data_IF_256611482336
#
_entry.id   IF_256611482336
#
_cell.length_a   1.000
_cell.length_b   1.000
_cell.length_c   1.000
_cell.angle_alpha   90.00
_cell.angle_beta   90.00
_cell.angle_gamma   90.00
#
_symmetry.space_group_name_H-M   'P 1'
#
loop_
_entity.id
_entity.type
_entity.pdbx_description
1 polymer ?
#
# COMPACT_ATOMS: atom_id res chain seq x y z
N UNK A 1 14.32 -12.78 14.54
CA UNK A 1 14.63 -11.91 13.37
C UNK A 1 13.92 -11.92 12.11
N UNK A 2 13.58 -10.97 11.89
CA UNK A 2 12.53 -11.05 10.76
C UNK A 2 13.30 -10.69 9.77
N UNK A 3 13.11 -11.70 8.34
CA UNK A 3 13.59 -11.33 6.70
C UNK A 3 13.10 -10.28 6.31
N UNK A 4 13.54 -9.81 5.18
CA UNK A 4 13.28 -8.11 4.91
C UNK A 4 11.57 -9.03 4.41
N UNK A 5 10.25 -8.11 4.60
CA UNK A 5 9.30 -8.37 4.34
C UNK A 5 8.94 -7.10 2.97
N UNK A 6 7.96 -7.67 1.70
CA UNK A 6 7.56 -6.70 1.41
C UNK A 6 6.20 -6.22 2.04
N UNK A 7 5.91 -5.06 2.36
CA UNK A 7 4.96 -4.45 3.12
C UNK A 7 4.03 -3.57 1.89
N UNK A 8 2.54 -3.55 1.83
CA UNK A 8 1.35 -2.66 1.43
C UNK A 8 1.65 -1.55 2.52
N UNK A 9 1.34 -0.44 1.95
CA UNK A 9 1.07 0.66 2.40
C UNK A 9 -0.38 1.30 2.28
N UNK A 10 -1.82 0.67 2.74
CA UNK A 10 -2.90 0.95 2.46
C UNK A 10 -3.31 2.20 3.16
N UNK A 11 -4.24 3.32 2.49
CA UNK A 11 -4.78 4.42 3.08
C UNK A 11 -5.80 4.98 2.02
N UNK A 12 -6.30 6.15 2.84
CA UNK A 12 -6.86 6.95 1.41
C UNK A 12 -6.13 7.46 0.49
N UNK A 13 -7.36 7.42 -0.73
CA UNK A 13 -6.36 7.66 -1.97
C UNK A 13 -7.04 8.66 -2.68
N UNK A 14 -8.48 8.03 -3.19
CA UNK A 14 -9.47 8.89 -3.70
C UNK A 14 -10.76 9.51 -2.58
N UNK A 15 -10.76 8.97 -1.43
CA UNK A 15 -11.87 8.98 -0.57
C UNK A 15 -11.67 10.05 0.14
N UNK A 16 -12.72 11.35 0.08
CA UNK A 16 -12.56 12.44 0.77
C UNK A 16 -12.51 13.44 0.02
N UNK A 17 -11.98 13.54 -1.16
CA UNK A 17 -11.29 14.17 -2.26
C UNK A 17 -12.43 15.11 -3.06
N UNK A 18 -13.82 14.54 -3.25
CA UNK A 18 -14.68 14.92 -4.55
C UNK A 18 -13.99 15.16 -5.64
N UNK A 19 -13.19 14.26 -5.82
CA UNK A 19 -12.37 13.99 -7.04
C UNK A 19 -11.86 15.50 -7.28
N UNK A 20 -11.13 16.10 -5.96
CA UNK A 20 -9.81 17.14 -6.79
C UNK A 20 -8.58 16.74 -6.90
N UNK A 21 -8.42 16.87 -7.53
CA UNK A 21 -6.58 16.47 -8.20
C UNK A 21 -5.38 17.16 -6.75
N UNK A 22 -5.76 18.57 -6.47
CA UNK A 22 -4.54 18.64 -5.39
C UNK A 22 -5.12 17.44 -4.12
N UNK A 23 -6.04 17.41 -3.71
CA UNK A 23 -6.55 16.16 -2.75
C UNK A 23 -6.13 15.04 -2.55
N UNK A 24 -6.26 14.59 -4.02
CA UNK A 24 -5.75 13.18 -4.36
C UNK A 24 -4.30 13.56 -4.71
N UNK A 25 -3.77 14.20 -5.03
CA UNK A 25 -1.69 13.89 -4.89
C UNK A 25 -1.50 14.55 -3.44
N UNK A 26 -2.50 14.98 -2.44
CA UNK A 26 -2.01 14.98 -1.17
C UNK A 26 -1.99 13.59 -0.47
N UNK A 27 -3.08 13.02 -0.39
CA UNK A 27 -3.43 11.84 0.03
C UNK A 27 -1.98 10.55 -0.55
N UNK A 28 -1.95 10.48 -1.92
CA UNK A 28 -0.90 9.84 -2.64
C UNK A 28 0.80 10.26 -1.83
N UNK A 29 0.99 11.36 -1.53
CA UNK A 29 2.20 11.39 -1.10
C UNK A 29 2.31 10.97 0.68
N UNK A 30 0.97 11.09 0.98
CA UNK A 30 1.08 10.81 3.09
C UNK A 30 1.13 9.37 2.80
N UNK A 31 0.71 8.67 1.72
CA UNK A 31 1.62 7.05 1.45
C UNK A 31 3.06 6.79 1.73
N UNK A 32 3.29 7.99 0.20
CA UNK A 32 4.92 7.89 0.19
C UNK A 32 5.60 8.40 1.25
N UNK A 33 4.75 9.24 2.12
CA UNK A 33 5.82 9.54 3.26
C UNK A 33 6.25 8.13 3.94
N UNK A 34 5.40 7.00 4.11
CA UNK A 34 6.22 6.11 4.81
C UNK A 34 6.36 5.15 4.23
N UNK A 35 7.23 5.20 3.37
CA UNK A 35 8.09 4.40 2.35
C UNK A 35 9.36 4.85 2.94
N UNK A 36 9.83 5.87 3.30
CA UNK A 36 11.24 5.82 3.55
C UNK A 36 11.68 5.66 5.28
N UNK A 37 10.89 5.49 5.84
CA UNK A 37 10.37 4.84 7.38
C UNK A 37 10.45 3.11 6.94
N UNK A 38 9.80 2.86 6.39
CA UNK A 38 9.51 1.21 5.92
C UNK A 38 11.14 1.07 5.56
N UNK A 39 11.49 1.32 4.48
CA UNK A 39 12.89 0.89 4.04
C UNK A 39 13.82 0.98 5.07
N UNK A 40 14.06 2.30 6.01
CA UNK A 40 15.65 2.36 7.03
C UNK A 40 15.24 0.94 8.23
N UNK A 41 13.66 0.07 8.28
CA UNK A 41 13.41 -0.83 8.83
C UNK A 41 13.85 -1.99 8.28
N UNK A 42 14.98 -1.96 7.26
CA UNK A 42 14.96 -3.40 6.43
C UNK A 42 14.27 -3.51 5.55
N UNK A 43 12.83 -3.13 5.02
CA UNK A 43 11.74 -3.75 4.41
C UNK A 43 11.29 -2.91 3.07
N UNK A 44 10.91 -3.77 2.00
CA UNK A 44 10.04 -3.14 0.88
C UNK A 44 8.87 -2.06 1.16
N UNK A 45 8.98 -1.19 0.68
CA UNK A 45 7.56 -0.32 0.81
C UNK A 45 6.54 -0.76 -0.54
N UNK A 46 5.49 -1.02 -0.68
CA UNK A 46 5.00 -0.59 -1.65
C UNK A 46 3.68 -0.26 -1.40
N UNK A 47 2.98 0.26 -3.25
CA UNK A 47 1.98 1.14 -2.70
C UNK A 47 1.46 0.63 -4.12
N UNK A 48 0.07 -0.10 -4.29
CA UNK A 48 -0.84 -0.46 -5.13
C UNK A 48 -1.01 1.18 -6.12
N UNK A 49 -0.88 2.07 -5.81
CA UNK A 49 -1.12 2.96 -6.95
C UNK A 49 -0.03 3.19 -7.92
N UNK A 50 1.46 2.72 -7.29
CA UNK A 50 2.15 3.02 -8.03
C UNK A 50 2.17 2.06 -9.32
N UNK A 51 1.70 0.67 -8.88
CA UNK A 51 1.76 -0.22 -10.40
C UNK A 51 0.68 0.37 -10.61
N UNK A 52 -1.22 0.89 -10.26
CA UNK A 52 -2.18 0.49 -11.10
C UNK A 52 -2.58 1.54 -11.83
N UNK A 53 -1.62 3.27 -11.14
CA UNK A 53 -1.59 4.68 -12.24
C UNK A 53 -1.66 4.27 -13.47
N UNK A 54 0.05 3.46 -13.20
CA UNK A 54 0.43 3.46 -15.65
C UNK A 54 -1.10 2.29 -15.97
N UNK A 55 -1.07 1.60 -15.19
CA UNK A 55 -2.02 0.60 -15.97
C UNK A 55 -3.35 1.42 -16.44
N UNK A 56 -3.85 2.17 -15.59
CA UNK A 56 -5.12 2.82 -15.93
C UNK A 56 -4.94 3.61 -16.75
N UNK A 57 -3.79 4.24 -16.94
CA UNK A 57 -3.68 5.36 -17.86
C UNK A 57 -3.23 4.40 -19.54
N UNK A 58 -2.97 3.78 -19.40
CA UNK A 58 -2.48 2.61 -20.68
C UNK A 58 -3.98 1.54 -21.11
N UNK A 59 -4.65 1.48 -20.46
CA UNK A 59 -6.12 0.59 -20.79
C UNK A 59 -7.39 1.59 -21.21
N UNK A 60 -7.45 1.01 -22.26
CA UNK A 60 -8.61 1.28 -22.82
C UNK A 60 -10.12 1.46 -22.41
N UNK A 61 -10.90 2.48 -22.17
CA UNK A 61 -12.18 2.26 -21.67
C UNK A 61 -12.89 1.32 -21.70
N UNK A 62 -13.06 0.30 -22.76
CA UNK A 62 -13.53 -0.99 -23.06
C UNK A 62 -13.15 -2.22 -22.35
N UNK A 63 -11.65 -1.87 -22.29
CA UNK A 63 -10.99 -3.31 -21.91
C UNK A 63 -11.49 -2.47 -19.71
N UNK A 64 -11.64 -1.72 -19.74
CA UNK A 64 -11.85 -1.46 -18.03
C UNK A 64 -13.24 -1.33 -17.76
N UNK A 65 -14.26 -1.69 -18.72
CA UNK A 65 -15.06 -2.02 -18.54
C UNK A 65 -15.90 -3.21 -17.20
N UNK A 66 -16.45 -2.51 -16.11
CA UNK A 66 -16.37 -3.33 -14.83
C UNK A 66 -15.33 -3.98 -14.50
N UNK A 67 -14.43 -3.33 -14.97
CA UNK A 67 -12.98 -3.75 -13.86
C UNK A 67 -12.95 -2.49 -12.79
N UNK A 68 -12.71 -2.56 -11.59
CA UNK A 68 -11.62 -1.54 -10.89
C UNK A 68 -10.16 -1.61 -11.36
N UNK A 69 -9.45 -0.98 -11.69
CA UNK A 69 -7.89 -1.84 -12.04
C UNK A 69 -7.32 -1.64 -10.57
N UNK A 70 -7.61 -0.48 -9.64
CA UNK A 70 -6.83 -0.04 -8.50
C UNK A 70 -7.37 -1.44 -7.74
N UNK A 71 -8.59 -1.71 -7.27
CA UNK A 71 -9.19 -2.61 -6.46
C UNK A 71 -8.63 -3.98 -7.17
N UNK A 72 -8.15 -4.48 -8.13
CA UNK A 72 -7.96 -5.35 -8.95
C UNK A 72 -6.37 -5.82 -8.47
N UNK A 73 -5.66 -4.69 -8.65
CA UNK A 73 -4.28 -4.16 -8.56
C UNK A 73 -3.67 -4.70 -7.40
N UNK A 74 -4.31 -4.14 -6.41
CA UNK A 74 -3.95 -4.59 -4.97
C UNK A 74 -4.30 -5.88 -4.50
N UNK A 75 -5.58 -6.20 -4.37
CA UNK A 75 -5.79 -7.62 -4.39
C UNK A 75 -4.61 -8.67 -5.30
N UNK A 76 -4.33 -8.41 -6.15
CA UNK A 76 -3.14 -9.01 -7.43
C UNK A 76 -1.59 -8.92 -6.31
N UNK A 77 -1.34 -7.97 -6.06
CA UNK A 77 -0.35 -7.61 -5.27
C UNK A 77 0.15 -7.94 -3.77
N UNK A 78 -1.03 -8.30 -3.19
CA UNK A 78 -1.61 -8.74 -2.12
C UNK A 78 -1.23 -10.43 -1.43
N UNK A 79 -1.24 -10.57 -3.05
CA UNK A 79 -1.16 -12.06 -3.22
C UNK A 79 1.11 -12.40 -3.15
N UNK A 80 1.51 -11.45 -3.26
CA UNK A 80 2.77 -11.21 -3.08
C UNK A 80 3.84 -10.36 -2.27
N UNK A 81 2.41 -9.51 -1.17
CA UNK A 81 3.06 -8.90 -0.32
C UNK A 81 3.08 -9.99 1.27
N UNK A 82 4.01 -9.56 1.86
CA UNK A 82 3.97 -10.39 3.16
C UNK A 82 3.50 -9.44 4.70
N UNK A 83 3.15 -8.48 4.17
CA UNK A 83 2.15 -7.53 5.58
C UNK A 83 1.20 -6.48 4.65
N UNK A 84 0.80 -5.82 5.71
CA UNK A 84 0.13 -4.35 5.24
C UNK A 84 0.40 -3.45 6.78
N UNK A 85 0.50 -2.41 6.14
CA UNK A 85 0.80 -0.96 6.89
C UNK A 85 -0.68 -0.29 6.42
N UNK A 86 -1.52 0.11 7.69
CA UNK A 86 -2.94 0.79 7.35
C UNK A 86 -2.58 2.07 8.10
N UNK A 87 -2.30 2.94 6.85
CA UNK A 87 -2.91 4.35 7.62
C UNK A 87 -4.01 4.63 7.92
N UNK A 88 -3.87 5.54 8.91
CA UNK A 88 -5.19 6.44 8.96
C UNK A 88 -6.63 7.18 8.23
N UNK A 89 -7.58 6.79 8.19
CA UNK A 89 -8.55 7.90 7.71
C UNK A 89 -9.29 6.67 7.04
N UNK A 90 -10.61 7.36 6.79
CA UNK A 90 -11.68 6.40 5.86
C UNK A 90 -11.54 5.82 4.65
N UNK A 91 -10.95 4.85 4.20
CA UNK A 91 -11.16 4.18 2.72
C UNK A 91 -11.61 2.65 2.19
N UNK A 92 -12.73 2.61 2.03
CA UNK A 92 -13.06 1.15 1.98
C UNK A 92 -12.20 0.12 1.02
N UNK A 93 -11.04 1.06 0.07
CA UNK A 93 -10.18 0.23 -0.27
C UNK A 93 -9.33 -0.72 0.37
N UNK A 94 -8.68 0.26 1.21
CA UNK A 94 -7.52 -0.03 2.50
C UNK A 94 -8.41 -0.69 3.24
N UNK A 95 -9.54 -0.76 3.77
CA UNK A 95 -10.09 -2.20 4.82
C UNK A 95 -10.31 -3.00 3.71
N UNK A 96 -10.75 -3.42 2.41
CA UNK A 96 -10.44 -4.44 1.54
C UNK A 96 -9.10 -5.22 1.71
N UNK A 97 -8.38 -4.15 1.77
CA UNK A 97 -6.88 -4.75 1.39
C UNK A 97 -6.71 -5.04 2.85
N UNK A 98 -7.22 -4.89 3.97
CA UNK A 98 -6.30 -5.17 5.40
C UNK A 98 -7.54 -6.37 5.25
N UNK A 99 -8.82 -7.12 4.94
CA UNK A 99 -9.82 -8.45 4.75
C UNK A 99 -8.82 -9.39 3.74
N UNK A 100 -7.94 -8.71 3.03
CA UNK A 100 -7.33 -9.38 1.71
C UNK A 100 -6.50 -10.46 2.87
N UNK A 101 -5.64 -9.70 3.37
CA UNK A 101 -4.30 -9.59 4.01
C UNK A 101 -4.66 -10.66 5.27
N UNK A 102 -5.74 -10.61 6.11
CA UNK A 102 -5.88 -11.32 7.30
C UNK A 102 -6.57 -12.95 6.54
N UNK A 103 -7.24 -12.39 5.27
CA UNK A 103 -7.54 -14.05 5.15
C UNK A 103 -6.75 -14.56 4.69
N UNK A 104 -5.43 -14.30 4.46
CA UNK A 104 -4.17 -14.66 4.42
C UNK A 104 -3.17 -15.08 4.69
N UNK A 105 -3.61 -14.49 6.19
CA UNK A 105 -2.84 -14.79 7.41
C UNK A 105 -1.59 -13.82 7.82
N UNK A 106 -1.71 -12.27 6.64
CA UNK A 106 -0.56 -11.65 7.07
C UNK A 106 -1.01 -10.72 8.16
N UNK A 107 0.98 -10.03 8.73
CA UNK A 107 0.26 -9.20 9.61
C UNK A 107 -0.21 -8.13 8.96
N UNK A 108 -0.47 -7.42 9.95
CA UNK A 108 -1.36 -6.14 9.36
C UNK A 108 -1.13 -4.89 10.53
N UNK A 109 -0.23 -4.25 10.43
CA UNK A 109 0.44 -2.90 11.41
C UNK A 109 -0.70 -1.70 11.34
N UNK A 110 -0.91 -1.09 12.14
CA UNK A 110 -1.34 0.71 11.95
C UNK A 110 -0.71 1.58 12.37
N UNK A 111 0.49 1.08 12.58
CA UNK A 111 1.77 2.20 12.86
C UNK A 111 2.88 1.38 12.85
N UNK A 112 3.97 2.43 12.41
CA UNK A 112 5.45 2.27 12.21
C UNK A 112 5.93 1.97 13.03
N UNK A 113 5.89 2.13 14.10
CA UNK A 113 6.66 1.45 15.47
C UNK A 113 5.88 -0.25 16.18
N UNK A 114 5.14 -0.56 15.29
CA UNK A 114 4.24 -1.66 15.47
C UNK A 114 5.06 -2.99 14.38
N UNK A 115 6.16 -2.17 13.29
CA UNK A 115 6.87 -3.12 12.32
C UNK A 115 8.27 -3.35 12.82
N UNK A 116 8.20 -4.82 12.93
CA UNK A 116 9.56 -5.41 13.43
C UNK A 116 10.77 -5.08 12.26
N UNK A 117 11.95 -4.66 12.76
CA UNK A 117 12.37 -4.56 11.76
C UNK A 117 13.22 -5.64 11.42
N UNK A 118 13.87 -5.28 10.07
CA UNK A 118 14.65 -6.88 9.48
C UNK A 118 15.70 -7.18 10.21
N UNK A 119 16.13 -8.00 9.77
CA UNK A 119 17.48 -8.44 10.22
C UNK A 119 18.87 -7.97 10.01
N UNK A 120 18.89 -7.20 8.12
CA UNK A 120 19.53 -6.06 7.80
C UNK A 120 19.39 -4.92 8.11
N UNK A 121 18.31 -4.52 9.01
CA UNK A 121 18.61 -2.93 9.45
C UNK A 121 19.70 -2.66 10.09
N UNK A 122 20.17 -2.91 11.04
CA UNK A 122 21.33 -2.60 11.19
C UNK A 122 22.65 -2.39 10.30
N UNK A 123 22.28 -2.76 9.31
CA UNK A 123 23.85 -2.33 7.90
C UNK A 123 22.91 -1.03 7.65
N UNK A 124 21.96 -1.30 7.38
CA UNK A 124 21.23 0.00 6.80
C UNK A 124 20.67 1.27 7.62
N UNK A 125 21.29 1.37 8.88
CA UNK A 125 21.49 2.48 9.77
C UNK A 125 22.95 2.89 10.35
N UNK A 126 23.68 2.26 9.32
CA UNK A 126 25.32 2.74 9.39
C UNK A 126 25.63 4.19 8.49
#
# INVERSE_FOLDING_TARGET
MHKPLIILIAGPYRTGTNGDAGAIAANLRRLEDAAAPIYRLGHIPMIGEWVALPIARGIEPDEAAGVDVLYDTARLLLQRCDAVLRLPGDSAGADNDVAIARARGLPVYYRLEDIPPAASQAALAR
#
